data_IF_961371939479
#
_entry.id   IF_961371939479
#
_cell.length_a   1.000
_cell.length_b   1.000
_cell.length_c   1.000
_cell.angle_alpha   90.00
_cell.angle_beta   90.00
_cell.angle_gamma   90.00
#
_symmetry.space_group_name_H-M   'P 1'
#
loop_
_entity.id
_entity.type
_entity.pdbx_description
1 polymer ?
#
# COMPACT_ATOMS: atom_id res chain seq x y z
N UNK A 1 -15.41 -0.53 -14.41
CA UNK A 1 -16.61 -1.54 -13.80
C UNK A 1 -17.28 -1.27 -12.65
N UNK A 2 -18.10 -0.95 -12.40
CA UNK A 2 -19.14 -0.83 -10.88
C UNK A 2 -20.17 -2.03 -10.35
N UNK A 3 -19.81 -2.52 -9.30
CA UNK A 3 -20.12 -4.01 -8.34
C UNK A 3 -20.80 -3.03 -6.83
N UNK A 4 -22.44 -3.02 -6.97
CA UNK A 4 -22.63 -2.44 -5.20
C UNK A 4 -22.00 -3.73 -4.36
N UNK A 5 -21.46 -4.81 -4.82
CA UNK A 5 -21.03 -5.85 -3.34
C UNK A 5 -20.23 -7.26 -4.29
N UNK A 6 -18.99 -7.10 -3.57
CA UNK A 6 -18.33 -8.54 -4.04
C UNK A 6 -17.59 -9.10 -2.55
N UNK A 7 -17.28 -10.20 -3.27
CA UNK A 7 -16.22 -10.42 -1.94
C UNK A 7 -15.02 -9.82 -1.55
N UNK A 8 -14.40 -9.77 -3.23
CA UNK A 8 -13.05 -9.05 -3.19
C UNK A 8 -12.98 -8.38 -4.49
N UNK A 9 -12.74 -6.99 -4.70
CA UNK A 9 -12.29 -6.34 -6.11
C UNK A 9 -11.19 -6.98 -6.98
N UNK A 10 -9.65 -7.49 -5.88
CA UNK A 10 -8.67 -8.14 -6.44
C UNK A 10 -9.12 -9.92 -6.67
N UNK A 11 -9.25 -10.35 -6.22
CA UNK A 11 -9.41 -11.92 -6.50
C UNK A 11 -10.54 -11.91 -7.64
N UNK A 12 -12.05 -10.90 -7.88
CA UNK A 12 -12.84 -10.63 -8.76
C UNK A 12 -11.54 -10.31 -10.51
N UNK A 13 -11.49 -9.25 -10.02
CA UNK A 13 -10.13 -9.03 -11.14
C UNK A 13 -9.47 -9.83 -11.53
N UNK A 14 -8.73 -10.86 -10.53
CA UNK A 14 -7.78 -11.98 -11.17
C UNK A 14 -8.54 -13.22 -11.81
N UNK A 15 -9.58 -13.36 -11.22
CA UNK A 15 -10.71 -14.43 -12.04
C UNK A 15 -11.23 -13.71 -13.32
N UNK A 16 -11.47 -12.20 -13.64
CA UNK A 16 -11.64 -12.05 -14.59
C UNK A 16 -10.34 -11.32 -15.59
N UNK A 17 -9.51 -11.93 -15.43
CA UNK A 17 -8.71 -11.44 -16.20
C UNK A 17 -8.26 -12.25 -17.61
N UNK A 18 -7.99 -11.15 -18.52
CA UNK A 18 -7.76 -11.59 -19.81
C UNK A 18 -7.11 -10.76 -20.58
N UNK A 19 -5.92 -11.17 -22.15
CA UNK A 19 -5.17 -10.15 -22.17
C UNK A 19 -6.06 -9.51 -23.33
N UNK A 20 -7.27 -9.48 -23.39
CA UNK A 20 -8.32 -8.48 -23.97
C UNK A 20 -8.71 -7.14 -22.71
N UNK A 21 -8.16 -7.36 -21.75
CA UNK A 21 -8.41 -6.37 -20.86
C UNK A 21 -7.65 -5.46 -21.09
N UNK A 22 -8.29 -4.06 -20.84
CA UNK A 22 -6.89 -2.78 -20.87
C UNK A 22 -6.27 -2.11 -20.26
N UNK A 23 -4.65 -1.94 -20.74
CA UNK A 23 -4.76 -1.31 -18.80
C UNK A 23 -5.17 -0.69 -18.19
N UNK A 24 -4.68 -0.13 -16.56
CA UNK A 24 -5.76 0.81 -15.99
C UNK A 24 -7.23 -0.03 -15.90
N UNK A 25 -8.09 -1.19 -16.59
CA UNK A 25 -9.02 -1.48 -16.17
C UNK A 25 -9.36 -1.96 -15.07
N UNK A 26 -10.57 -1.01 -14.32
CA UNK A 26 -10.63 -1.10 -12.78
C UNK A 26 -12.00 -1.62 -12.51
N UNK A 27 -11.96 -2.16 -11.53
CA UNK A 27 -13.61 -2.89 -11.11
C UNK A 27 -13.66 -2.20 -9.83
N UNK A 28 -14.63 -1.65 -8.97
CA UNK A 28 -14.90 -0.44 -8.18
C UNK A 28 -16.61 -1.24 -7.50
N UNK A 29 -16.00 -1.64 -5.89
CA UNK A 29 -17.27 -1.37 -5.40
C UNK A 29 -17.58 -0.76 -4.46
N UNK A 30 -19.11 -1.10 -3.79
CA UNK A 30 -19.78 -0.12 -2.52
C UNK A 30 -19.06 -1.12 -0.94
N UNK A 31 -18.95 -2.37 -1.11
CA UNK A 31 -18.41 -3.43 -0.09
C UNK A 31 -18.00 -4.31 -0.64
N UNK A 32 -17.42 -4.86 0.29
CA UNK A 32 -16.51 -6.39 0.60
C UNK A 32 -16.73 -7.02 1.56
N UNK A 33 -16.89 -8.59 1.13
CA UNK A 33 -17.78 -9.69 1.97
C UNK A 33 -16.43 -9.77 2.12
N UNK A 34 -15.35 -10.40 1.92
CA UNK A 34 -13.96 -10.46 2.02
C UNK A 34 -12.63 -9.77 1.67
N UNK A 35 -12.89 -8.35 1.80
CA UNK A 35 -11.84 -7.87 1.52
C UNK A 35 -10.77 -8.11 2.15
N UNK A 36 -9.60 -8.29 1.37
CA UNK A 36 -8.10 -8.30 1.35
C UNK A 36 -6.84 -7.37 1.67
N UNK A 37 -5.72 -8.03 2.63
CA UNK A 37 -4.87 -6.99 2.66
C UNK A 37 -3.12 -8.42 2.11
N UNK A 38 -2.78 -7.70 2.68
CA UNK A 38 -1.22 -8.73 2.73
C UNK A 38 -1.20 -9.73 3.51
N UNK A 39 -0.89 -10.66 3.35
CA UNK A 39 -0.22 -11.87 4.10
C UNK A 39 -1.80 -12.67 5.16
N UNK A 40 -3.04 -12.88 4.42
CA UNK A 40 -4.02 -13.01 5.00
C UNK A 40 -4.72 -12.01 6.25
N UNK A 41 -4.36 -11.18 6.52
CA UNK A 41 -4.97 -9.61 6.95
C UNK A 41 -6.16 -9.52 6.00
N UNK A 42 -7.08 -9.38 6.50
CA UNK A 42 -8.47 -8.47 6.32
C UNK A 42 -8.02 -6.99 5.45
N UNK A 43 -9.37 -6.67 5.11
CA UNK A 43 -9.63 -4.94 4.81
C UNK A 43 -11.27 -4.52 5.35
N UNK A 44 -11.29 -4.21 6.63
CA UNK A 44 -12.47 -4.03 6.98
C UNK A 44 -13.12 -2.70 5.93
N UNK A 45 -14.50 -2.51 5.37
CA UNK A 45 -14.97 -1.51 5.23
C UNK A 45 -16.61 -1.48 5.48
N UNK A 46 -17.21 -0.20 5.76
CA UNK A 46 -18.62 -0.35 5.79
C UNK A 46 -19.21 0.29 4.46
N UNK A 47 -20.05 -0.44 4.40
CA UNK A 47 -21.12 -0.19 2.66
C UNK A 47 -21.13 0.76 2.04
N UNK A 48 -20.64 1.47 1.39
CA UNK A 48 -20.39 3.00 0.79
C UNK A 48 -19.84 3.78 1.20
N UNK A 49 -19.43 3.58 2.59
CA UNK A 49 -18.10 4.93 2.94
C UNK A 49 -16.86 4.77 2.16
N UNK A 50 -16.28 3.76 1.90
CA UNK A 50 -14.47 3.72 1.62
C UNK A 50 -14.86 3.83 0.41
N UNK A 51 -13.69 3.83 -0.39
CA UNK A 51 -13.07 3.48 -2.11
C UNK A 51 -12.67 2.42 -1.91
N UNK A 52 -13.34 1.63 -2.19
CA UNK A 52 -12.62 0.24 -2.75
C UNK A 52 -12.64 -0.12 -4.41
N UNK A 53 -11.44 -0.37 -4.55
CA UNK A 53 -11.01 -0.58 -5.83
C UNK A 53 -10.09 -1.90 -6.52
N UNK A 54 -9.74 -2.50 -7.33
CA UNK A 54 -8.76 -2.80 -7.95
C UNK A 54 -8.28 -2.69 -8.81
N UNK A 55 -7.58 -2.61 -9.92
CA UNK A 55 -7.18 -2.23 -11.45
C UNK A 55 -6.02 -2.93 -11.94
N UNK A 56 -5.80 -2.81 -12.97
CA UNK A 56 -5.02 -3.75 -13.80
C UNK A 56 -4.25 -3.04 -14.14
N UNK A 57 -2.72 -3.29 -14.21
CA UNK A 57 -1.70 -2.69 -14.77
C UNK A 57 -1.09 -3.77 -15.29
N UNK A 58 -0.55 -3.01 -16.61
CA UNK A 58 0.00 -3.78 -17.62
C UNK A 58 1.28 -3.68 -18.62
N UNK A 59 2.53 -3.38 -18.33
CA UNK A 59 3.58 -3.03 -18.48
C UNK A 59 4.30 -3.97 -19.21
N UNK A 60 4.66 -3.84 -20.45
CA UNK A 60 6.20 -4.59 -21.11
C UNK A 60 7.47 -3.93 -20.47
N UNK A 61 8.09 -5.18 -20.43
CA UNK A 61 9.49 -5.63 -20.12
C UNK A 61 9.82 -5.07 -18.80
N UNK A 62 8.85 -5.38 -17.69
CA UNK A 62 9.27 -5.06 -16.09
C UNK A 62 9.59 -6.11 -15.90
N UNK A 63 11.07 -6.56 -15.65
CA UNK A 63 11.51 -7.22 -14.74
C UNK A 63 11.20 -7.82 -13.47
N UNK A 64 11.05 -8.96 -12.88
CA UNK A 64 10.57 -9.12 -12.01
C UNK A 64 11.03 -8.82 -10.80
N UNK A 65 13.00 -8.42 -10.66
CA UNK A 65 13.41 -7.88 -9.46
C UNK A 65 13.46 -6.26 -9.74
N UNK A 66 12.83 -5.74 -10.36
CA UNK A 66 12.17 -4.35 -10.57
C UNK A 66 11.14 -3.93 -10.15
N UNK A 67 10.35 -5.10 -9.59
CA UNK A 67 8.60 -5.10 -9.40
C UNK A 67 8.47 -3.76 -8.52
N UNK A 68 9.31 -3.46 -7.05
CA UNK A 68 8.99 -2.53 -6.60
C UNK A 68 8.86 -0.94 -7.07
N UNK A 69 9.34 -0.64 -8.81
CA UNK A 69 8.90 0.56 -9.35
C UNK A 69 7.61 0.40 -8.95
N UNK A 70 6.06 -0.73 -8.94
CA UNK A 70 5.23 -0.36 -9.63
C UNK A 70 4.70 -0.17 -7.62
N UNK A 71 5.39 -1.03 -6.70
CA UNK A 71 4.80 -0.18 -5.20
C UNK A 71 4.88 1.47 -5.58
N UNK A 72 6.02 2.23 -5.42
CA UNK A 72 6.47 3.39 -5.67
C UNK A 72 5.89 4.20 -6.32
N UNK A 73 5.32 3.57 -7.72
CA UNK A 73 4.53 4.48 -8.46
C UNK A 73 3.03 4.73 -8.14
N UNK A 74 2.63 3.33 -7.78
CA UNK A 74 0.95 3.49 -6.59
C UNK A 74 0.48 4.21 -5.89
N UNK A 75 2.49 4.27 -4.78
CA UNK A 75 2.11 4.65 -3.98
C UNK A 75 1.57 6.95 -4.08
N UNK A 76 3.10 6.72 -4.73
CA UNK A 76 2.94 8.31 -5.31
C UNK A 76 1.81 8.96 -5.40
N UNK A 77 1.37 8.27 -6.81
CA UNK A 77 -0.32 9.16 -7.27
C UNK A 77 -0.84 8.66 -6.65
N UNK A 78 -1.41 7.84 -5.89
CA UNK A 78 -2.14 7.84 -4.36
C UNK A 78 -2.23 9.57 -3.33
N UNK A 79 -0.81 9.55 -2.58
CA UNK A 79 -0.58 10.77 -2.32
C UNK A 79 -0.44 12.09 -3.14
N UNK A 80 0.07 12.06 -3.83
CA UNK A 80 -0.51 13.25 -4.96
C UNK A 80 -1.83 13.47 -4.87
N UNK A 81 -3.10 12.55 -4.88
CA UNK A 81 -4.57 12.88 -5.27
C UNK A 81 -4.67 13.43 -3.58
N UNK A 82 -4.42 12.43 -2.68
CA UNK A 82 -4.92 12.89 -1.42
C UNK A 82 -4.20 14.29 -0.44
N UNK A 83 -3.29 14.61 -1.17
CA UNK A 83 -2.47 15.83 -0.82
C UNK A 83 -4.02 17.05 -1.38
N UNK A 84 -4.14 16.97 -2.48
CA UNK A 84 -5.45 17.75 -2.25
C UNK A 84 -6.69 17.83 -1.63
N UNK A 85 -6.78 16.85 -0.77
CA UNK A 85 -7.48 16.86 0.06
C UNK A 85 -7.20 17.44 1.60
N UNK A 86 -5.99 16.92 1.86
CA UNK A 86 -5.68 16.90 3.32
C UNK A 86 -4.40 17.78 3.51
N UNK A 87 -3.98 17.73 4.81
CA UNK A 87 -2.83 18.74 4.84
C UNK A 87 -1.22 17.95 4.94
N UNK A 88 0.13 18.66 3.99
CA UNK A 88 0.33 17.99 3.28
C UNK A 88 1.60 17.08 4.64
N UNK A 89 1.19 17.92 5.89
CA UNK A 89 2.37 17.96 6.69
C UNK A 89 2.72 16.61 7.51
N UNK A 90 1.41 15.70 7.36
CA UNK A 90 0.76 14.29 8.44
C UNK A 90 0.68 13.32 7.42
N UNK A 91 0.85 14.11 6.07
CA UNK A 91 0.07 12.94 5.03
C UNK A 91 1.75 11.89 4.63
N UNK A 92 2.00 10.92 4.62
CA UNK A 92 3.25 10.15 4.66
C UNK A 92 2.94 8.43 3.46
N UNK A 93 3.51 8.02 3.33
CA UNK A 93 3.77 7.03 2.53
C UNK A 93 4.50 6.07 3.76
N UNK A 94 4.14 5.02 4.08
CA UNK A 94 5.03 3.98 4.86
C UNK A 94 5.23 2.91 4.34
N UNK A 95 6.42 2.61 4.07
CA UNK A 95 7.10 1.11 3.60
C UNK A 95 6.42 0.20 4.21
N UNK A 96 6.18 -0.69 2.85
CA UNK A 96 6.32 -0.22 1.36
C UNK A 96 5.06 0.42 0.96
N UNK A 97 4.29 0.82 1.08
CA UNK A 97 3.07 0.96 0.15
C UNK A 97 1.74 1.85 0.63
N UNK A 98 1.72 1.69 1.97
CA UNK A 98 0.81 2.06 2.53
C UNK A 98 0.74 3.78 3.33
N UNK A 99 -0.44 4.13 2.92
CA UNK A 99 -0.55 5.65 3.43
C UNK A 99 -1.04 5.81 4.60
N UNK A 100 0.07 6.78 5.14
CA UNK A 100 -0.24 7.07 6.94
C UNK A 100 -0.77 8.50 6.73
N UNK A 101 -1.78 9.10 7.36
CA UNK A 101 -1.84 10.15 8.20
C UNK A 101 -1.29 10.21 9.77
N UNK A 102 -0.29 11.09 10.12
CA UNK A 102 0.72 10.64 11.17
C UNK A 102 0.79 9.45 11.39
N UNK A 103 0.49 8.65 12.56
CA UNK A 103 0.90 7.62 12.99
C UNK A 103 -0.12 6.13 12.61
N UNK A 104 -1.21 7.03 11.82
CA UNK A 104 -2.82 6.38 11.78
C UNK A 104 -2.71 5.56 9.70
N UNK A 105 -3.36 4.49 10.10
CA UNK A 105 -3.27 4.08 8.26
C UNK A 105 -5.08 4.19 7.54
N UNK A 106 -4.69 5.69 6.58
CA UNK A 106 -5.44 5.84 5.91
C UNK A 106 -5.64 5.33 4.45
N UNK A 107 -4.61 4.46 3.73
CA UNK A 107 -4.88 3.66 2.88
C UNK A 107 -4.03 2.69 2.59
N UNK A 108 -4.73 1.18 2.43
CA UNK A 108 -4.10 0.05 2.14
C UNK A 108 -4.28 -0.44 1.18
N UNK A 109 -2.79 -0.92 0.42
CA UNK A 109 -2.41 -1.09 -1.20
C UNK A 109 -2.05 -3.03 -1.07
N UNK A 110 -2.68 -3.69 -1.59
CA UNK A 110 -2.22 -4.85 -1.95
C UNK A 110 -1.95 -4.81 -3.72
N UNK A 111 -0.89 -4.76 -3.90
CA UNK A 111 -0.21 -5.54 -5.42
C UNK A 111 0.07 -7.27 -5.25
N UNK A 112 -0.37 -7.76 -6.60
CA UNK A 112 -0.63 -9.05 -6.57
C UNK A 112 0.15 -8.99 -7.95
N UNK A 113 1.38 -9.81 -8.56
CA UNK A 113 1.95 -9.30 -9.43
C UNK A 113 2.00 -11.06 -10.26
N UNK A 114 1.90 -11.39 -11.54
CA UNK A 114 1.47 -12.54 -12.58
C UNK A 114 3.33 -12.72 -13.30
N UNK A 115 3.47 -13.24 -12.86
CA UNK A 115 5.28 -13.64 -13.76
C UNK A 115 5.07 -14.29 -15.06
N UNK A 116 6.11 -13.68 -15.77
CA UNK A 116 5.96 -14.55 -17.37
C UNK A 116 7.32 -14.99 -17.62
N UNK A 117 7.76 -15.46 -17.45
CA UNK A 117 9.25 -15.83 -17.70
C UNK A 117 9.92 -14.93 -16.45
N UNK A 118 11.29 -14.35 -16.85
CA UNK A 118 11.39 -13.30 -15.86
C UNK A 118 10.90 -11.58 -15.64
N UNK A 119 9.92 -11.97 -16.42
CA UNK A 119 9.13 -10.02 -16.50
C UNK A 119 7.72 -10.64 -15.30
N UNK A 120 7.34 -9.23 -15.25
CA UNK A 120 5.96 -8.97 -14.36
C UNK A 120 5.08 -9.15 -15.84
N UNK A 121 4.44 -9.97 -16.09
CA UNK A 121 3.05 -9.87 -17.24
C UNK A 121 2.01 -8.62 -16.95
N UNK A 122 1.88 -8.78 -15.74
CA UNK A 122 0.57 -8.14 -15.23
C UNK A 122 0.56 -8.18 -13.62
N UNK A 123 -0.16 -7.09 -12.91
CA UNK A 123 -0.18 -6.64 -11.84
C UNK A 123 -1.79 -6.75 -11.50
N UNK A 124 -2.54 -7.00 -10.87
CA UNK A 124 -3.69 -6.76 -10.04
C UNK A 124 -3.49 -6.11 -8.47
N UNK A 125 -4.20 -4.61 -8.66
CA UNK A 125 -3.73 -3.68 -7.49
C UNK A 125 -4.83 -3.73 -6.96
N UNK A 126 -4.95 -4.20 -5.91
CA UNK A 126 -6.25 -3.78 -4.80
C UNK A 126 -5.56 -2.22 -4.09
N UNK A 127 -6.94 -1.54 -3.71
CA UNK A 127 -6.86 -0.29 -2.78
C UNK A 127 -7.49 -0.17 -1.90
N UNK A 128 -7.62 -0.06 -0.91
CA UNK A 128 -8.56 0.76 -0.21
C UNK A 128 -8.28 1.67 0.23
N UNK A 129 -9.07 2.94 0.30
CA UNK A 129 -8.99 4.21 0.62
C UNK A 129 -10.37 4.19 2.21
N UNK A 130 -9.47 4.63 2.93
CA UNK A 130 -10.80 5.38 4.12
C UNK A 130 -11.12 6.31 3.83
N UNK A 131 -12.70 6.81 3.65
CA UNK A 131 -12.83 7.94 2.46
C UNK A 131 -13.83 8.78 3.61
N UNK A 132 -15.15 7.73 4.01
CA UNK A 132 -15.95 8.69 5.37
C UNK A 132 -16.46 7.66 6.47
N UNK A 133 -15.62 6.51 6.62
CA UNK A 133 -15.87 5.58 7.87
C UNK A 133 -15.64 6.34 8.57
N UNK A 134 -16.17 6.18 10.12
CA UNK A 134 -15.93 6.62 11.13
C UNK A 134 -15.82 5.73 12.64
N UNK A 135 -16.29 4.77 12.12
CA UNK A 135 -16.91 4.13 13.28
C UNK A 135 -15.57 2.49 12.70
N UNK A 136 -14.89 1.73 13.32
CA UNK A 136 -14.37 0.82 13.34
C UNK A 136 -14.32 -0.39 14.33
N UNK A 137 -14.95 -1.85 14.08
CA UNK A 137 -15.10 -2.99 14.73
C UNK A 137 -14.28 -3.91 14.67
N UNK A 138 -12.99 -4.10 13.66
CA UNK A 138 -11.81 -4.98 13.99
C UNK A 138 -11.09 -4.31 14.70
N UNK A 139 -9.90 -5.41 14.82
CA UNK A 139 -9.31 -5.08 16.06
C UNK A 139 -7.68 -4.27 14.85
N UNK A 140 -8.10 -3.46 13.42
CA UNK A 140 -7.14 -2.82 13.00
C UNK A 140 -6.37 -2.12 14.12
N UNK A 141 -5.30 -2.08 14.10
CA UNK A 141 -4.92 -1.06 15.22
C UNK A 141 -4.27 0.23 15.60
N UNK A 142 -4.63 0.89 13.96
CA UNK A 142 -5.03 2.92 13.46
C UNK A 142 -5.45 2.93 12.99
N UNK A 143 -6.35 2.47 12.26
CA UNK A 143 -7.21 3.34 10.98
C UNK A 143 -7.87 4.67 11.36
N UNK A 144 -7.85 5.09 10.22
CA UNK A 144 -8.01 6.78 9.82
C UNK A 144 -8.77 6.75 8.76
N UNK A 145 -9.87 7.40 8.66
CA UNK A 145 -10.45 8.29 7.14
C UNK A 145 -9.87 10.00 7.08
N UNK A 146 -10.22 10.14 5.78
CA UNK A 146 -10.01 11.23 5.08
C UNK A 146 -11.61 12.49 6.45
N UNK A 147 -12.91 11.62 6.06
CA UNK A 147 -13.91 12.70 7.20
C UNK A 147 -13.25 12.75 8.48
N UNK A 148 -12.80 12.06 9.02
CA UNK A 148 -11.97 12.13 10.74
C UNK A 148 -10.67 13.09 10.83
N UNK A 149 -10.23 13.00 9.63
CA UNK A 149 -9.15 14.26 9.70
C UNK A 149 -9.56 15.43 9.49
N UNK A 150 -10.45 15.99 8.34
CA UNK A 150 -11.44 17.23 7.93
C UNK A 150 -11.94 17.47 8.53
N UNK A 151 -13.18 16.80 9.02
CA UNK A 151 -14.55 16.94 9.27
C UNK A 151 -15.71 16.70 8.04
N UNK A 152 -15.22 16.64 7.12
CA UNK A 152 -16.16 16.62 5.60
C UNK A 152 -16.03 15.17 5.11
N UNK A 153 -17.48 14.90 4.68
CA UNK A 153 -17.31 13.87 3.16
C UNK A 153 -16.98 13.96 2.51
N UNK A 154 -16.90 13.02 1.43
CA UNK A 154 -16.06 13.14 0.26
C UNK A 154 -16.48 12.03 -0.64
N UNK A 155 -16.85 13.02 -1.87
CA UNK A 155 -17.15 11.23 -3.19
C UNK A 155 -16.51 10.63 -3.59
N UNK A 156 -16.73 9.06 -3.30
CA UNK A 156 -15.47 8.08 -3.46
C UNK A 156 -15.21 8.05 -5.23
N UNK A 157 -15.99 8.41 -5.72
CA UNK A 157 -15.72 8.68 -7.50
C UNK A 157 -14.85 9.42 -7.65
N UNK A 158 -14.43 10.90 -7.33
CA UNK A 158 -13.94 11.99 -7.55
C UNK A 158 -12.42 11.48 -7.25
N UNK A 159 -12.46 10.69 -6.13
CA UNK A 159 -10.94 10.54 -5.55
C UNK A 159 -10.37 9.36 -6.73
N UNK A 160 -11.24 8.42 -7.22
CA UNK A 160 -10.55 7.12 -8.15
C UNK A 160 -10.46 7.96 -9.20
N UNK A 161 -11.18 9.18 -9.82
CA UNK A 161 -11.15 9.40 -11.45
C UNK A 161 -9.75 10.14 -10.86
N UNK A 162 -9.66 11.02 -9.77
CA UNK A 162 -8.38 11.70 -9.63
C UNK A 162 -7.51 10.82 -9.77
N UNK A 163 -7.07 9.83 -8.97
CA UNK A 163 -6.03 8.44 -8.86
C UNK A 163 -5.99 8.49 -10.33
N UNK A 164 -6.72 7.54 -11.23
CA UNK A 164 -6.28 7.03 -12.82
C UNK A 164 -5.48 8.72 -13.85
N UNK A 165 -6.11 9.30 -13.20
CA UNK A 165 -5.59 10.70 -13.87
C UNK A 165 -4.22 10.94 -13.25
N UNK A 166 -3.72 10.93 -12.58
CA UNK A 166 -2.61 10.67 -11.51
C UNK A 166 -1.85 9.51 -11.83
N UNK A 167 -2.89 8.43 -11.99
CA UNK A 167 -1.38 7.09 -12.21
C UNK A 167 -1.11 7.34 -13.86
N UNK A 168 -1.83 7.86 -14.81
CA UNK A 168 -1.41 8.03 -15.98
C UNK A 168 -0.08 9.11 -15.95
N UNK A 169 -0.34 9.95 -15.44
CA UNK A 169 0.75 11.09 -15.44
C UNK A 169 2.15 10.86 -15.01
N UNK A 170 1.83 9.83 -13.78
CA UNK A 170 3.22 9.37 -12.79
C UNK A 170 4.04 7.79 -13.77
N UNK A 171 3.19 7.25 -14.64
CA UNK A 171 3.76 6.75 -15.24
C UNK A 171 4.78 7.08 -16.55
N UNK A 172 4.37 8.21 -16.90
CA UNK A 172 5.43 8.77 -17.82
C UNK A 172 6.64 9.55 -17.51
N UNK A 173 6.90 9.46 -15.97
CA UNK A 173 7.99 9.79 -15.39
C UNK A 173 8.58 8.55 -15.30
N UNK A 174 10.38 9.61 -15.70
CA UNK A 174 11.31 8.55 -14.87
C UNK A 174 11.44 8.34 -13.23
N UNK A 175 11.81 6.90 -13.63
CA UNK A 175 12.11 5.98 -12.22
C UNK A 175 12.92 6.88 -11.08
N UNK A 176 13.79 7.45 -11.47
CA UNK A 176 14.63 8.31 -10.52
C UNK A 176 13.41 9.68 -9.85
N UNK A 177 12.50 10.11 -10.70
CA UNK A 177 11.52 11.05 -10.15
C UNK A 177 10.76 10.66 -9.69
N UNK A 178 10.38 9.28 -9.50
CA UNK A 178 9.22 8.75 -9.00
C UNK A 178 9.77 8.08 -7.35
N UNK A 179 11.16 7.63 -7.72
CA UNK A 179 11.63 7.39 -6.40
C UNK A 179 12.27 8.27 -5.44
N UNK A 180 12.53 9.46 -6.38
CA UNK A 180 12.89 10.99 -5.64
C UNK A 180 11.42 11.30 -4.09
N UNK A 181 10.20 11.31 -5.47
CA UNK A 181 8.97 11.61 -4.58
C UNK A 181 8.63 10.65 -3.77
N UNK A 182 8.77 9.23 -4.04
CA UNK A 182 8.44 8.07 -2.61
C UNK A 182 9.43 8.65 -2.05
N UNK A 183 10.41 8.95 -1.72
CA UNK A 183 11.48 8.66 -0.56
C UNK A 183 11.46 10.29 0.08
N UNK A 184 10.71 11.35 -0.63
CA UNK A 184 10.21 12.47 -0.36
C UNK A 184 9.14 12.38 1.14
N UNK A 185 8.17 11.63 0.48
CA UNK A 185 7.04 11.50 1.62
C UNK A 185 6.91 10.16 2.47
N UNK A 186 8.35 9.34 2.49
CA UNK A 186 8.52 8.53 3.10
C UNK A 186 8.11 9.02 4.71
N UNK A 187 7.30 7.85 5.58
CA UNK A 187 6.82 8.11 7.40
C UNK A 187 8.49 7.40 7.53
N UNK A 188 8.96 8.19 8.97
CA UNK A 188 9.77 7.96 9.19
C UNK A 188 11.55 7.95 8.81
N UNK A 189 11.30 8.95 7.69
CA UNK A 189 12.33 9.27 7.16
C UNK A 189 13.56 9.51 7.77
N UNK A 190 12.97 10.49 8.77
CA UNK A 190 14.52 11.15 9.67
C UNK A 190 14.13 10.67 10.77
N UNK A 191 15.14 11.07 11.42
CA UNK A 191 15.40 10.46 13.20
C UNK A 191 15.62 9.34 13.31
N UNK A 192 15.30 8.77 14.88
CA UNK A 192 15.64 7.74 15.37
C UNK A 192 14.26 7.23 15.83
N UNK A 193 13.67 5.69 15.45
CA UNK A 193 12.44 5.09 15.31
C UNK A 193 12.43 3.97 16.18
N UNK A 194 11.37 3.80 17.02
CA UNK A 194 11.34 2.11 17.47
C UNK A 194 11.19 1.37 16.32
N UNK A 195 11.71 0.10 16.30
CA UNK A 195 11.27 -0.58 15.18
C UNK A 195 11.34 -2.19 16.15
N UNK A 196 10.57 -3.31 15.92
CA UNK A 196 10.94 -5.09 16.24
C UNK A 196 11.08 -6.06 15.13
N UNK A 197 12.03 -6.35 15.25
CA UNK A 197 12.09 -7.52 14.19
C UNK A 197 11.63 -8.47 14.52
N UNK A 198 10.86 -9.15 13.38
CA UNK A 198 10.05 -10.74 13.07
C UNK A 198 10.70 -11.16 12.11
N UNK A 199 10.60 -12.71 13.13
CA UNK A 199 11.16 -13.91 12.57
C UNK A 199 9.84 -14.15 11.48
N UNK A 200 10.51 -14.12 9.65
CA UNK A 200 9.72 -14.66 8.96
C UNK A 200 10.13 -16.18 9.38
N UNK A 201 8.68 -17.23 9.82
CA UNK A 201 8.39 -18.87 10.03
C UNK A 201 8.74 -19.36 8.29
N UNK A 202 9.60 -19.94 7.43
CA UNK A 202 9.00 -20.35 6.46
C UNK A 202 8.13 -21.54 6.55
N UNK A 203 7.77 -21.95 7.64
CA UNK A 203 7.12 -23.16 8.25
C UNK A 203 5.73 -23.18 7.99
N UNK A 204 4.69 -23.79 7.65
CA UNK A 204 3.06 -23.82 7.37
C UNK A 204 2.28 -24.20 8.97
N UNK A 205 3.06 -24.21 10.12
CA UNK A 205 2.53 -24.84 11.28
C UNK A 205 3.45 -24.80 12.18
N UNK A 206 4.40 -23.67 12.39
CA UNK A 206 4.82 -22.80 13.54
C UNK A 206 3.79 -21.84 14.00
N UNK A 207 2.73 -22.32 15.28
CA UNK A 207 2.36 -21.26 16.09
C UNK A 207 3.38 -20.48 16.37
N UNK A 208 3.49 -19.27 15.95
CA UNK A 208 4.72 -18.23 16.36
C UNK A 208 4.34 -18.04 18.33
N UNK A 209 5.64 -18.64 18.72
CA UNK A 209 5.93 -18.67 20.21
C UNK A 209 6.15 -16.99 20.23
N UNK A 210 5.51 -16.19 20.77
CA UNK A 210 5.58 -14.50 21.29
C UNK A 210 6.81 -14.89 22.32
N UNK A 211 8.01 -15.07 21.85
CA UNK A 211 9.49 -14.64 22.03
C UNK A 211 9.40 -13.26 22.43
N UNK A 212 10.16 -12.50 23.91
CA UNK A 212 9.93 -11.32 23.51
C UNK A 212 10.35 -10.46 22.51
N UNK A 213 9.70 -10.16 22.15
CA UNK A 213 10.14 -8.90 20.66
C UNK A 213 10.86 -8.14 21.50
N UNK A 214 12.56 -8.23 20.92
CA UNK A 214 13.31 -7.41 21.30
C UNK A 214 13.18 -5.68 20.59
N UNK A 215 12.47 -4.69 20.90
CA UNK A 215 12.81 -3.11 20.24
C UNK A 215 13.97 -2.66 20.36
N UNK A 216 14.39 -2.16 19.31
CA UNK A 216 15.67 -1.71 18.89
C UNK A 216 15.05 -0.59 18.21
N UNK A 217 15.95 0.96 18.50
CA UNK A 217 16.00 2.15 18.28
C UNK A 217 16.86 2.28 16.67
N UNK A 218 16.54 2.76 15.48
CA UNK A 218 17.01 2.75 14.15
C UNK A 218 16.71 3.95 13.36
N UNK A 219 17.22 4.30 12.78
CA UNK A 219 16.93 5.14 11.56
C UNK A 219 17.21 5.03 10.06
N UNK A 220 16.28 5.31 9.46
CA UNK A 220 15.97 4.89 7.75
C UNK A 220 17.69 5.49 7.10
N UNK A 221 17.89 4.63 6.28
CA UNK A 221 19.35 4.81 5.80
C UNK A 221 18.80 4.49 4.36
N UNK A 222 18.19 4.11 3.42
CA UNK A 222 18.16 3.53 2.37
C UNK A 222 17.16 2.74 1.90
N UNK A 223 16.68 2.73 0.65
CA UNK A 223 15.85 1.03 0.19
C UNK A 223 16.57 0.79 -1.40
N UNK A 224 16.89 -0.63 -1.14
CA UNK A 224 17.54 -1.22 -2.38
C UNK A 224 17.00 -0.91 -3.77
N UNK A 225 17.55 -1.79 -4.41
CA UNK A 225 16.85 -2.00 -5.99
C UNK A 225 15.77 -2.72 -6.12
N UNK A 226 15.62 -3.73 -4.87
CA UNK A 226 14.96 -4.74 -4.82
C UNK A 226 13.47 -4.01 -4.14
N UNK A 227 13.57 -3.12 -3.28
CA UNK A 227 12.46 -2.20 -2.33
C UNK A 227 12.58 -2.73 -0.64
N UNK A 228 13.72 -3.42 -0.59
CA UNK A 228 14.12 -3.70 0.92
C UNK A 228 14.50 -2.55 1.48
N UNK A 229 13.82 -2.23 3.03
CA UNK A 229 14.08 -0.90 4.01
C UNK A 229 15.61 -1.53 4.58
N UNK A 230 16.34 -0.28 4.06
CA UNK A 230 18.21 -0.33 4.59
C UNK A 230 17.62 0.56 6.24
N UNK A 231 18.09 0.01 7.14
CA UNK A 231 18.04 0.81 8.65
C UNK A 231 19.53 0.49 9.16
N UNK A 232 19.76 1.87 10.05
CA UNK A 232 21.20 1.50 10.95
C UNK A 232 20.82 1.67 12.17
N UNK A 233 21.76 0.64 12.87
CA UNK A 233 20.64 0.78 14.75
C UNK A 233 21.73 1.67 15.26
N UNK A 234 21.77 1.96 16.58
CA UNK A 234 22.64 2.20 17.53
C UNK A 234 23.99 2.15 17.48
N UNK A 235 23.92 1.17 17.30
CA UNK A 235 25.63 0.23 17.12
C UNK A 235 26.02 0.61 16.10
N UNK A 236 25.95 1.47 14.92
CA UNK A 236 26.33 1.60 13.85
C UNK A 236 26.22 0.65 12.50
N UNK A 237 25.27 -0.53 13.03
CA UNK A 237 25.11 -1.77 12.35
C UNK A 237 24.13 -1.38 11.06
N UNK A 238 24.14 -1.44 10.13
CA UNK A 238 23.44 -1.29 9.01
C UNK A 238 22.71 -2.43 8.30
N UNK A 239 21.49 -3.06 8.57
CA UNK A 239 20.55 -4.02 8.52
C UNK A 239 19.52 -4.08 7.31
N UNK A 240 20.10 -4.81 6.61
CA UNK A 240 18.31 -5.09 5.21
C UNK A 240 17.46 -5.56 5.81
N UNK A 241 16.27 -4.89 5.52
CA UNK A 241 14.94 -5.90 5.78
C UNK A 241 13.87 -6.57 4.77
N UNK A 242 13.40 -7.47 4.62
CA UNK A 242 12.29 -7.81 3.72
C UNK A 242 10.91 -7.31 4.40
N UNK A 243 10.17 -7.10 3.60
CA UNK A 243 8.59 -6.86 4.06
C UNK A 243 8.63 -8.05 4.81
N UNK A 244 7.65 -7.66 6.62
CA UNK A 244 7.26 -8.37 7.18
C UNK A 244 8.65 -8.59 8.15
N UNK A 245 9.75 -8.71 7.93
CA UNK A 245 10.76 -8.55 8.74
C UNK A 245 10.81 -7.98 9.97
N UNK A 246 10.08 -6.84 9.67
CA UNK A 246 10.39 -5.67 10.51
C UNK A 246 9.06 -5.05 10.71
N UNK A 247 8.77 -4.76 11.84
CA UNK A 247 7.22 -3.92 12.34
C UNK A 247 7.99 -2.69 13.00
N UNK A 248 7.08 -1.71 12.29
CA UNK A 248 6.74 -0.06 13.01
C UNK A 248 6.33 -0.40 14.22
N UNK A 249 6.88 0.44 15.46
CA UNK A 249 6.35 0.65 17.02
C UNK A 249 5.83 1.65 16.51
N UNK A 250 4.33 2.04 16.60
CA UNK A 250 3.82 3.52 16.78
C UNK A 250 3.29 4.22 17.65
#
# INVERSE_FOLDING_TARGET
MYISETYSTSTLLNEQYSDALPHLYTIRTDFQTAGRGQAGNGWESERGKNLLFSTLLRYENILATKQWRLSMLVAVALWDVLANYLPKENLTIKWPNDIYWGNNKLVGILIENALIGKNVGHSVVGIGVNVNQTEWTSNAPNPISMCQITGKEYPVEEILESWICAMKSWELRHTEEIETAYLQHLYRREGWHTYVEREVSTAPTAIAQQGVEDAFLAQFIGITEQGELILRKENNEEKIYHFKQIRFVL
#
